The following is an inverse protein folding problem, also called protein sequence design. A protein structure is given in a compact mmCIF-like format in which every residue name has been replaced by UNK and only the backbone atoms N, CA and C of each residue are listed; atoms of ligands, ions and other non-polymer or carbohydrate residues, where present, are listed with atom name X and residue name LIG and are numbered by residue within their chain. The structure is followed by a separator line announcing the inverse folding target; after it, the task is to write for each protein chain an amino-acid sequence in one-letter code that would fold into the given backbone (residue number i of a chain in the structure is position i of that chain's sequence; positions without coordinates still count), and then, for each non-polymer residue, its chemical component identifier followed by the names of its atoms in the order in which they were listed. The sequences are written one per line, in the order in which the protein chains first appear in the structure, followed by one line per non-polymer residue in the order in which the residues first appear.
data_IF_250646407881
#
_entry.id   IF_250646407881
#
_cell.length_a   1.000
_cell.length_b   1.000
_cell.length_c   1.000
_cell.angle_alpha   90.00
_cell.angle_beta   90.00
_cell.angle_gamma   90.00
#
_symmetry.space_group_name_H-M   'P 1'
#
loop_
_entity.id
_entity.type
_entity.pdbx_description
1 polymer ?
#
# COMPACT_ATOMS: atom_id res chain seq x y z
N UNK A 1 -71.74 43.65 -12.18
CA UNK A 1 -70.76 43.27 -13.04
C UNK A 1 -69.74 42.56 -11.92
N UNK A 2 -69.44 41.65 -11.34
CA UNK A 2 -68.33 41.77 -10.28
C UNK A 2 -67.40 41.00 -11.42
N UNK A 3 -65.85 41.14 -11.77
CA UNK A 3 -64.95 40.45 -12.19
C UNK A 3 -63.93 39.72 -10.88
N UNK A 4 -64.04 38.81 -11.30
CA UNK A 4 -63.55 37.50 -10.26
C UNK A 4 -61.70 37.58 -10.93
N UNK A 5 -61.14 38.09 -10.22
CA UNK A 5 -59.54 37.59 -10.67
C UNK A 5 -58.86 36.45 -9.80
N UNK A 6 -58.63 35.40 -11.16
CA UNK A 6 -58.23 34.25 -10.47
C UNK A 6 -56.60 34.18 -10.82
N UNK A 7 -56.07 34.30 -9.23
CA UNK A 7 -54.42 34.59 -8.68
C UNK A 7 -54.13 32.96 -8.98
N UNK A 8 -53.48 32.39 -10.28
CA UNK A 8 -53.00 31.18 -10.09
C UNK A 8 -51.59 31.53 -9.90
N UNK A 9 -51.39 30.94 -8.48
CA UNK A 9 -50.24 30.66 -7.46
C UNK A 9 -48.93 29.06 -8.61
N UNK A 10 -48.36 29.76 -9.25
CA UNK A 10 -47.36 28.49 -9.35
C UNK A 10 -46.24 28.55 -8.91
N UNK A 11 -46.59 27.07 -7.67
CA UNK A 11 -45.44 26.33 -6.89
C UNK A 11 -44.39 25.67 -7.59
N UNK A 12 -43.35 26.64 -7.20
CA UNK A 12 -41.86 26.00 -7.71
C UNK A 12 -41.70 24.63 -6.60
N UNK A 13 -41.70 23.79 -7.47
CA UNK A 13 -41.32 22.13 -6.70
C UNK A 13 -39.79 22.41 -6.72
N UNK A 14 -38.71 22.70 -5.83
CA UNK A 14 -37.38 22.48 -5.56
C UNK A 14 -37.59 21.02 -5.10
N UNK A 15 -37.04 19.86 -6.11
CA UNK A 15 -36.28 18.88 -6.03
C UNK A 15 -35.18 18.72 -5.40
N UNK A 16 -35.28 18.55 -4.22
CA UNK A 16 -33.86 18.13 -3.27
C UNK A 16 -33.22 16.79 -4.34
N UNK A 17 -32.11 17.18 -5.53
CA UNK A 17 -31.70 15.60 -5.56
C UNK A 17 -30.71 15.24 -4.17
N UNK A 18 -31.08 14.41 -3.68
CA UNK A 18 -30.33 13.90 -2.64
C UNK A 18 -29.07 13.00 -3.47
N UNK A 19 -28.24 13.46 -3.37
CA UNK A 19 -26.59 13.17 -3.61
C UNK A 19 -26.55 12.02 -2.06
N UNK A 20 -27.00 10.79 -3.09
CA UNK A 20 -26.25 9.70 -2.98
C UNK A 20 -25.23 9.88 -2.61
N UNK A 21 -24.41 9.69 -1.04
CA UNK A 21 -22.74 9.79 -0.99
C UNK A 21 -22.55 8.51 -1.11
N UNK A 22 -21.67 7.93 -1.86
CA UNK A 22 -20.94 6.93 -2.27
C UNK A 22 -20.06 6.37 -1.38
N UNK A 23 -20.31 4.99 -1.24
CA UNK A 23 -19.73 4.40 0.15
C UNK A 23 -18.51 4.70 -0.08
N UNK A 24 -17.45 5.48 1.14
CA UNK A 24 -15.96 5.21 1.12
C UNK A 24 -15.27 4.33 0.62
N UNK A 25 -14.36 4.38 -0.22
CA UNK A 25 -13.44 3.73 -0.86
C UNK A 25 -12.46 2.58 0.47
N UNK A 26 -12.72 1.54 0.46
CA UNK A 26 -11.56 1.00 1.76
C UNK A 26 -10.31 0.24 1.11
N UNK A 27 -9.17 0.68 2.52
CA UNK A 27 -7.83 0.62 2.00
C UNK A 27 -7.20 -0.40 2.88
N UNK A 28 -6.65 -1.54 2.60
CA UNK A 28 -5.53 -2.55 3.79
C UNK A 28 -4.37 -2.68 3.28
N UNK A 29 -3.25 -1.71 4.25
CA UNK A 29 -1.75 -2.06 4.15
C UNK A 29 -1.39 -3.23 4.89
N UNK A 30 -0.91 -4.34 4.54
CA UNK A 30 -0.10 -5.19 5.30
C UNK A 30 1.21 -5.07 4.71
N UNK A 31 2.24 -5.60 6.33
CA UNK A 31 3.64 -6.25 5.98
C UNK A 31 4.51 -5.67 7.38
N UNK A 32 5.43 -5.30 6.88
CA UNK A 32 6.46 -5.17 8.06
C UNK A 32 6.72 -3.56 8.58
N UNK A 33 8.40 -3.06 8.90
CA UNK A 33 8.82 -1.85 9.24
C UNK A 33 8.31 -0.78 7.98
N UNK A 34 8.18 -1.04 6.63
CA UNK A 34 8.64 0.09 5.68
C UNK A 34 6.94 0.12 5.60
N UNK A 35 5.92 -0.59 5.39
CA UNK A 35 4.50 -0.46 5.72
C UNK A 35 3.94 0.46 7.09
N UNK A 36 4.19 0.00 8.58
CA UNK A 36 4.21 1.19 9.21
C UNK A 36 4.84 2.45 9.03
N UNK A 37 5.94 2.41 8.02
CA UNK A 37 6.66 3.98 8.16
C UNK A 37 7.80 3.99 9.65
N UNK A 38 8.27 3.38 9.66
CA UNK A 38 9.16 3.38 10.78
C UNK A 38 10.15 4.56 10.96
N UNK A 39 10.54 5.14 11.70
CA UNK A 39 11.01 6.31 11.89
C UNK A 39 10.93 7.92 11.32
N UNK A 40 9.58 7.59 10.78
CA UNK A 40 8.31 8.84 10.34
C UNK A 40 6.95 8.66 10.81
N UNK A 41 6.48 10.11 11.12
CA UNK A 41 5.28 10.36 11.49
C UNK A 41 4.12 9.38 11.20
N UNK A 42 3.04 8.41 10.99
CA UNK A 42 2.56 8.00 11.19
C UNK A 42 1.73 8.66 9.54
N UNK A 43 1.44 9.87 9.71
CA UNK A 43 1.05 10.66 8.16
C UNK A 43 1.82 10.32 7.30
N UNK A 44 3.40 10.02 7.64
CA UNK A 44 4.02 10.11 6.35
C UNK A 44 4.51 8.60 5.75
N UNK A 45 3.95 7.59 6.43
CA UNK A 45 3.96 6.42 5.18
C UNK A 45 3.63 6.54 4.17
N UNK A 46 3.59 5.54 3.30
CA UNK A 46 3.13 5.72 2.05
C UNK A 46 1.86 5.28 2.10
N UNK A 47 0.95 4.29 3.01
CA UNK A 47 -0.22 3.90 3.15
C UNK A 47 -1.08 5.80 3.20
N UNK A 48 -0.98 5.96 4.40
CA UNK A 48 -1.65 7.22 4.53
C UNK A 48 -1.03 8.52 3.54
N UNK A 49 -0.02 8.43 3.12
CA UNK A 49 0.19 9.66 1.96
C UNK A 49 -0.97 9.14 0.95
N UNK A 50 -0.85 7.65 0.19
CA UNK A 50 -1.71 7.19 -0.90
C UNK A 50 -3.10 7.76 -0.16
N UNK A 51 -3.56 7.79 0.64
CA UNK A 51 -4.81 8.13 1.28
C UNK A 51 -4.90 9.65 0.92
N UNK A 52 -4.29 10.23 1.37
CA UNK A 52 -4.02 12.03 1.15
C UNK A 52 -4.31 12.00 0.17
N UNK A 53 -3.02 11.47 -0.99
CA UNK A 53 -3.68 12.07 -1.95
C UNK A 53 -4.33 11.35 -3.18
N UNK A 54 -4.79 10.72 -2.88
CA UNK A 54 -6.69 9.98 -3.44
C UNK A 54 -7.61 10.79 -3.28
N UNK A 55 -7.69 11.46 -1.98
CA UNK A 55 -8.73 12.47 -1.23
C UNK A 55 -8.28 13.90 -1.83
N UNK A 56 -6.91 14.04 -2.35
CA UNK A 56 -6.92 15.49 -3.04
C UNK A 56 -7.29 15.35 -4.30
N UNK A 57 -7.39 13.87 -5.07
CA UNK A 57 -8.28 13.94 -6.51
C UNK A 57 -9.41 13.76 -6.21
N UNK A 58 -10.17 13.75 -5.17
CA UNK A 58 -11.93 13.94 -5.24
C UNK A 58 -11.73 12.29 -5.02
N UNK A 59 -11.29 10.99 -4.19
CA UNK A 59 -11.93 10.22 -4.20
C UNK A 59 -12.35 10.12 -2.88
N UNK A 60 -13.49 9.73 -2.48
CA UNK A 60 -13.85 9.41 -1.11
C UNK A 60 -13.16 7.91 -0.33
N UNK A 61 -12.32 8.17 0.05
CA UNK A 61 -11.27 7.11 0.96
C UNK A 61 -11.26 7.45 2.47
N UNK A 62 -11.58 6.40 3.15
CA UNK A 62 -11.19 6.22 4.58
C UNK A 62 -9.68 6.12 4.61
N UNK A 63 -9.23 6.31 5.99
CA UNK A 63 -8.34 6.01 6.26
C UNK A 63 -7.68 4.39 6.08
N UNK A 64 -6.37 4.27 5.77
CA UNK A 64 -5.66 2.91 5.62
C UNK A 64 -5.80 2.33 7.08
N UNK A 65 -6.54 0.61 6.61
CA UNK A 65 -6.17 -0.05 7.65
C UNK A 65 -4.70 -0.50 7.70
N UNK A 66 -3.93 -0.39 9.24
CA UNK A 66 -2.83 -0.86 8.55
C UNK A 66 -2.40 -2.14 9.63
N UNK A 67 -1.92 -3.24 8.79
CA UNK A 67 -1.39 -4.55 9.67
C UNK A 67 0.07 -5.17 9.62
N UNK A 68 0.79 -3.85 9.71
CA UNK A 68 2.39 -4.37 9.80
C UNK A 68 2.93 -4.19 11.21
N UNK A 69 4.01 -4.49 11.14
CA UNK A 69 5.20 -5.01 12.46
C UNK A 69 7.09 -4.53 12.28
N UNK A 70 7.44 -3.60 12.67
CA UNK A 70 9.33 -3.96 12.68
C UNK A 70 9.43 -5.37 12.55
N UNK A 71 10.05 -5.48 11.80
CA UNK A 71 10.54 -7.07 11.93
C UNK A 71 9.62 -8.00 11.44
N UNK A 72 8.84 -8.21 11.28
CA UNK A 72 8.34 -9.22 10.77
C UNK A 72 8.43 -9.71 9.85
N UNK A 73 8.49 -11.36 9.91
CA UNK A 73 8.90 -12.09 8.39
C UNK A 73 7.82 -12.32 8.03
N UNK A 74 7.51 -13.07 6.25
CA UNK A 74 5.84 -13.86 6.36
C UNK A 74 5.22 -14.24 6.96
N UNK A 75 5.86 -15.16 7.84
CA UNK A 75 5.25 -16.59 8.76
C UNK A 75 4.54 -15.18 9.86
N UNK A 76 5.45 -14.09 10.25
CA UNK A 76 4.53 -13.76 11.19
C UNK A 76 4.09 -12.62 11.25
N UNK A 77 4.04 -12.39 10.05
CA UNK A 77 2.41 -11.49 9.05
C UNK A 77 1.55 -12.56 8.93
N UNK A 78 1.41 -13.48 8.84
CA UNK A 78 0.76 -14.85 8.50
C UNK A 78 -0.48 -14.64 9.59
N UNK A 79 1.02 -15.64 10.55
CA UNK A 79 0.46 -15.72 12.23
C UNK A 79 -0.39 -14.59 12.57
N UNK A 80 -0.17 -13.23 12.41
CA UNK A 80 -1.05 -12.05 12.62
C UNK A 80 -2.17 -11.79 12.24
N UNK A 81 -2.24 -11.57 10.61
CA UNK A 81 -3.64 -11.90 10.05
C UNK A 81 -4.01 -13.03 10.16
N UNK A 82 -3.99 -14.18 10.46
CA UNK A 82 -5.06 -15.47 11.24
C UNK A 82 -5.97 -15.01 12.77
N UNK A 83 -5.21 -14.07 13.30
CA UNK A 83 -5.83 -14.00 14.56
C UNK A 83 -6.53 -11.96 14.35
N UNK A 84 -6.65 -12.08 13.25
CA UNK A 84 -7.21 -10.36 13.18
C UNK A 84 -8.71 -10.66 12.83
N UNK A 85 -9.53 -9.77 12.85
CA UNK A 85 -10.69 -10.08 12.38
C UNK A 85 -10.82 -8.95 11.58
N UNK A 86 -11.07 -8.72 10.20
CA UNK A 86 -11.03 -7.66 9.54
C UNK A 86 -12.57 -7.83 8.57
N UNK A 87 -13.14 -5.98 8.97
CA UNK A 87 -14.18 -6.22 7.77
C UNK A 87 -14.13 -6.13 6.41
N UNK A 88 -13.96 -7.20 5.80
CA UNK A 88 -14.09 -7.83 4.26
C UNK A 88 -15.00 -7.72 3.49
N UNK A 89 -15.11 -7.16 2.54
CA UNK A 89 -13.98 -7.36 1.72
C UNK A 89 -13.35 -5.08 1.22
N UNK A 90 -11.80 -4.85 1.52
CA UNK A 90 -11.84 -4.07 1.14
C UNK A 90 -11.54 -3.90 -0.67
N UNK A 91 -11.72 -2.34 -0.66
CA UNK A 91 -11.62 -1.78 -1.89
C UNK A 91 -10.31 -2.20 -2.76
N UNK A 92 -9.21 -1.97 -1.49
CA UNK A 92 -7.52 -2.03 -2.05
C UNK A 92 -7.00 -2.42 -1.21
N UNK A 93 -5.54 -3.44 -1.47
CA UNK A 93 -5.01 -4.24 -0.59
C UNK A 93 -3.87 -3.96 -1.06
N UNK A 94 -2.55 -3.41 -0.15
CA UNK A 94 -0.99 -3.21 -0.50
C UNK A 94 -0.27 -4.55 0.20
N UNK A 95 0.07 -5.51 -0.17
CA UNK A 95 1.48 -6.38 0.39
C UNK A 95 2.72 -5.94 -0.15
N UNK A 96 3.59 -5.98 1.49
CA UNK A 96 5.12 -5.46 0.93
C UNK A 96 5.42 -6.06 2.19
N UNK A 97 5.86 -7.07 2.42
CA UNK A 97 6.87 -7.81 3.66
C UNK A 97 8.13 -8.59 2.64
N UNK A 98 8.96 -9.51 3.18
CA UNK A 98 10.36 -9.82 2.91
C UNK A 98 11.43 -9.54 3.41
N UNK A 99 11.64 -8.93 3.32
CA UNK A 99 13.12 -7.99 3.90
C UNK A 99 13.61 -8.51 4.65
N UNK A 100 12.97 -8.84 6.00
CA UNK A 100 13.39 -9.39 7.41
C UNK A 100 13.45 -10.98 7.16
N UNK A 101 13.15 -11.39 6.15
CA UNK A 101 13.32 -12.97 5.89
C UNK A 101 14.68 -13.31 4.74
N UNK A 102 14.81 -12.15 4.28
CA UNK A 102 16.24 -11.80 3.41
C UNK A 102 17.10 -11.30 4.64
N UNK A 103 16.99 -10.73 5.47
CA UNK A 103 17.72 -10.12 6.66
C UNK A 103 18.26 -11.10 7.66
N UNK A 104 17.22 -12.42 8.04
CA UNK A 104 17.48 -13.29 8.65
C UNK A 104 18.25 -14.66 8.07
N UNK A 105 18.37 -14.45 7.11
CA UNK A 105 18.58 -15.58 5.82
C UNK A 105 17.68 -16.84 5.58
N UNK A 106 17.11 -16.44 6.00
CA UNK A 106 15.58 -17.52 5.49
C UNK A 106 15.86 -18.19 4.07
N UNK A 107 15.38 -19.41 3.34
CA UNK A 107 15.39 -19.72 2.40
C UNK A 107 14.45 -18.71 1.69
N UNK A 108 15.20 -18.84 0.55
CA UNK A 108 14.01 -18.15 -1.29
C UNK A 108 12.88 -19.28 -1.26
N UNK A 109 12.73 -20.67 -1.18
CA UNK A 109 11.91 -21.41 -1.18
C UNK A 109 11.39 -21.60 -0.32
N UNK A 110 11.26 -21.45 1.12
CA UNK A 110 10.42 -21.00 2.43
C UNK A 110 9.50 -19.91 2.03
N UNK A 111 10.53 -18.81 1.58
CA UNK A 111 9.58 -17.43 1.16
C UNK A 111 8.92 -17.51 0.22
N UNK A 112 8.97 -18.14 -1.10
CA UNK A 112 8.39 -18.53 -2.20
C UNK A 112 6.99 -18.44 -1.74
N UNK A 113 7.05 -19.80 -1.03
CA UNK A 113 5.95 -20.70 -0.12
C UNK A 113 4.75 -19.71 0.32
N UNK A 114 5.28 -19.40 1.84
CA UNK A 114 4.92 -18.47 2.44
C UNK A 114 4.25 -16.69 1.84
N UNK A 115 5.24 -15.94 1.14
CA UNK A 115 5.01 -14.63 0.19
C UNK A 115 3.47 -15.23 -0.94
N UNK A 116 3.64 -16.62 -1.06
CA UNK A 116 2.50 -17.02 -2.10
C UNK A 116 0.85 -17.00 -1.54
N UNK A 117 1.45 -18.01 -0.43
CA UNK A 117 -0.20 -17.98 0.94
C UNK A 117 -0.41 -16.61 1.19
N UNK A 118 0.25 -15.21 1.61
CA UNK A 118 -0.20 -13.88 1.83
C UNK A 118 -0.65 -13.44 0.63
N UNK A 119 -0.29 -13.59 -0.11
CA UNK A 119 -0.92 -12.75 -1.88
C UNK A 119 -2.23 -13.43 -2.10
N UNK A 120 -2.78 -14.71 -1.85
CA UNK A 120 -3.77 -15.48 -2.10
C UNK A 120 -4.42 -14.90 -0.67
N UNK A 121 -4.32 -14.66 0.18
CA UNK A 121 -4.89 -13.94 1.55
C UNK A 121 -5.43 -12.42 1.15
N UNK A 122 -4.30 -12.04 0.58
CA UNK A 122 -4.65 -10.16 0.31
C UNK A 122 -5.77 -10.03 -1.18
N UNK A 123 -5.82 -11.34 -1.57
CA UNK A 123 -6.70 -11.22 -2.49
C UNK A 123 -8.23 -11.50 -2.14
N UNK A 124 -8.04 -12.84 -1.60
CA UNK A 124 -9.55 -12.90 -0.30
C UNK A 124 -9.84 -11.57 0.21
N UNK A 125 -8.69 -10.95 0.76
CA UNK A 125 -9.26 -9.02 1.09
C UNK A 125 -9.71 -8.76 0.33
N UNK A 126 -9.09 -8.81 -1.06
CA UNK A 126 -9.84 -7.24 -1.88
C UNK A 126 -11.08 -8.15 -2.43
N UNK A 127 -11.94 -9.32 -1.63
CA UNK A 127 -13.11 -10.01 -2.18
C UNK A 127 -12.84 -10.40 -3.69
N UNK A 128 -11.69 -11.45 -3.95
CA UNK A 128 -11.27 -11.93 -5.20
C UNK A 128 -10.89 -11.07 -6.21
N UNK A 129 -10.74 -9.85 -6.06
CA UNK A 129 -10.77 -8.82 -7.00
C UNK A 129 -8.87 -8.99 -7.54
N UNK A 130 -8.01 -9.76 -8.29
CA UNK A 130 -6.91 -9.27 -8.20
C UNK A 130 -6.07 -8.12 -8.74
N UNK A 131 -6.90 -7.39 -9.91
CA UNK A 131 -6.75 -6.03 -10.18
C UNK A 131 -6.78 -4.69 -9.07
N UNK A 132 -7.48 -4.97 -7.89
CA UNK A 132 -7.34 -4.38 -6.78
C UNK A 132 -6.12 -4.59 -5.81
N UNK A 133 -5.49 -5.64 -6.00
CA UNK A 133 -3.90 -5.91 -5.13
C UNK A 133 -3.06 -5.64 -5.95
N UNK A 134 -1.90 -4.80 -4.72
CA UNK A 134 -0.97 -3.93 -5.15
C UNK A 134 0.29 -4.62 -4.13
N UNK A 135 1.05 -5.50 -5.20
CA UNK A 135 2.46 -5.79 -4.23
C UNK A 135 4.00 -4.79 -4.48
N UNK A 136 4.30 -3.89 -3.67
CA UNK A 136 5.64 -3.96 -3.82
C UNK A 136 6.78 -4.27 -3.24
N UNK A 137 7.86 -4.39 -4.32
CA UNK A 137 8.76 -4.83 -4.02
C UNK A 137 9.51 -4.56 -2.91
N UNK A 138 10.87 -5.28 -2.00
CA UNK A 138 11.00 -4.99 -0.82
C UNK A 138 12.46 -4.46 -1.16
N UNK A 139 12.72 -3.41 -0.38
CA UNK A 139 13.35 -2.05 -0.80
C UNK A 139 15.35 -2.52 -0.61
N UNK A 140 16.19 -2.12 -0.89
CA UNK A 140 17.24 -2.43 -1.06
C UNK A 140 18.05 -2.37 0.13
N UNK A 141 18.00 -2.12 1.80
CA UNK A 141 18.88 -2.03 2.72
C UNK A 141 20.21 -1.69 2.31
N UNK A 142 20.93 -2.35 1.75
CA UNK A 142 22.22 -2.74 1.67
C UNK A 142 23.01 -0.92 1.15
N UNK A 143 22.12 -0.08 0.57
CA UNK A 143 22.78 0.92 0.09
C UNK A 143 22.68 2.31 1.19
N UNK A 144 22.25 1.67 2.45
CA UNK A 144 22.02 2.69 3.73
C UNK A 144 22.98 2.86 4.70
N UNK A 145 22.79 3.91 5.47
CA UNK A 145 23.98 3.68 6.33
C UNK A 145 23.72 2.49 7.37
N UNK A 146 22.65 1.46 7.46
CA UNK A 146 22.78 0.36 8.27
C UNK A 146 23.31 -0.68 8.22
N UNK A 147 23.64 -0.74 6.70
CA UNK A 147 24.74 -1.74 6.10
C UNK A 147 26.04 -1.35 6.42
N UNK A 148 26.29 -0.28 7.09
CA UNK A 148 27.75 -0.37 7.03
C UNK A 148 28.65 -1.59 7.66
N UNK A 149 29.63 -1.89 7.05
CA UNK A 149 30.73 -2.64 7.29
C UNK A 149 30.09 -4.39 7.14
N UNK A 150 28.79 -4.62 6.23
CA UNK A 150 28.18 -5.47 5.37
C UNK A 150 28.56 -5.32 4.24
N UNK A 151 28.35 -6.75 3.59
CA UNK A 151 28.70 -6.92 1.70
C UNK A 151 27.61 -6.35 1.25
N UNK A 152 27.41 -5.18 0.68
CA UNK A 152 26.52 -4.28 0.65
C UNK A 152 26.51 -5.43 -1.14
N UNK A 153 26.81 -5.38 -1.58
CA UNK A 153 26.73 -6.16 -3.08
C UNK A 153 26.21 -7.79 -3.07
N UNK A 154 26.33 -8.61 -2.16
CA UNK A 154 25.65 -9.71 -1.80
C UNK A 154 24.09 -9.24 -1.14
N UNK A 155 23.97 -8.11 -0.80
CA UNK A 155 22.61 -8.11 0.56
C UNK A 155 21.94 -7.41 -0.79
N UNK A 156 22.40 -6.32 -2.40
CA UNK A 156 21.61 -6.48 -3.18
C UNK A 156 21.41 -7.17 -4.23
N UNK A 157 22.33 -8.43 -4.49
CA UNK A 157 22.07 -9.82 -5.17
C UNK A 157 20.71 -9.85 -4.56
N UNK A 158 20.63 -10.84 -3.27
CA UNK A 158 19.84 -11.36 -2.59
C UNK A 158 18.09 -10.15 -2.24
N UNK A 159 18.50 -9.56 -2.16
CA UNK A 159 17.10 -8.26 -2.41
C UNK A 159 16.84 -8.42 -4.48
N UNK A 160 17.37 -8.34 -4.81
CA UNK A 160 16.95 -8.47 -6.55
C UNK A 160 16.41 -10.39 -6.71
N UNK A 161 17.23 -10.99 -5.78
CA UNK A 161 16.53 -12.59 -6.27
C UNK A 161 15.23 -12.67 -5.35
N UNK A 162 14.83 -11.94 -4.19
CA UNK A 162 13.70 -11.78 -3.74
C UNK A 162 12.09 -11.54 -4.11
N UNK A 163 13.04 -10.27 -4.58
CA UNK A 163 12.14 -9.27 -5.69
C UNK A 163 11.48 -9.91 -6.89
N UNK A 164 12.56 -10.94 -7.58
CA UNK A 164 12.15 -12.03 -9.01
C UNK A 164 11.03 -12.40 -8.36
N UNK A 165 11.09 -13.24 -7.18
CA UNK A 165 10.31 -14.37 -6.97
C UNK A 165 8.62 -13.27 -6.35
N UNK A 166 8.69 -12.16 -6.16
CA UNK A 166 7.46 -11.37 -6.17
C UNK A 166 7.05 -11.19 -6.93
N UNK A 167 8.25 -10.58 -7.79
CA UNK A 167 7.44 -10.49 -9.39
C UNK A 167 6.77 -11.23 -9.84
N UNK A 168 7.34 -12.55 -10.05
CA UNK A 168 7.05 -14.11 -10.87
C UNK A 168 5.87 -14.24 -10.17
N UNK A 169 5.51 -14.29 -8.95
CA UNK A 169 4.09 -14.89 -8.71
C UNK A 169 3.19 -13.71 -8.56
N UNK A 170 3.27 -12.57 -8.18
CA UNK A 170 2.47 -11.70 -8.63
C UNK A 170 1.89 -11.14 -10.20
N UNK A 171 2.85 -11.92 -10.72
CA UNK A 171 2.14 -11.64 -13.02
C UNK A 171 1.32 -12.99 -12.92
N UNK A 172 2.11 -14.15 -12.03
CA UNK A 172 1.04 -15.26 -12.16
C UNK A 172 -0.37 -15.27 -11.56
N UNK A 173 -0.42 -14.25 -10.38
CA UNK A 173 -1.92 -13.98 -10.17
C UNK A 173 -2.51 -13.15 -10.61
N UNK A 174 -1.82 -12.27 -11.57
CA UNK A 174 -2.15 -11.18 -12.21
C UNK A 174 -2.78 -9.84 -11.18
N UNK A 175 -2.00 -10.18 -10.44
CA UNK A 175 -2.14 -8.74 -9.37
C UNK A 175 -0.68 -7.72 -10.05
N UNK A 176 -1.01 -6.00 -9.33
CA UNK A 176 -0.62 -5.20 -9.77
C UNK A 176 0.83 -5.45 -9.33
N UNK A 177 2.11 -4.92 -9.50
CA UNK A 177 3.46 -5.13 -9.06
C UNK A 177 3.70 -3.68 -9.77
N UNK A 178 4.46 -2.97 -8.08
CA UNK A 178 5.51 -1.82 -8.28
C UNK A 178 6.93 -2.33 -7.57
N UNK A 179 7.99 -1.61 -8.95
CA UNK A 179 9.54 -2.27 -8.28
C UNK A 179 9.85 -0.98 -7.68
N UNK A 180 9.53 -1.11 -6.40
CA UNK A 180 9.96 0.53 -5.58
C UNK A 180 11.51 0.45 -4.89
N UNK A 181 12.30 -0.50 -5.67
CA UNK A 181 13.43 -1.30 -5.11
C UNK A 181 14.50 0.30 -5.81
N UNK A 182 14.68 0.65 -7.22
CA UNK A 182 15.49 1.51 -7.82
C UNK A 182 15.17 2.82 -6.78
N UNK A 183 13.98 3.23 -6.17
CA UNK A 183 13.82 4.80 -5.33
C UNK A 183 14.68 4.31 -4.37
N UNK A 184 14.52 3.42 -3.49
CA UNK A 184 15.47 3.29 -2.19
C UNK A 184 16.92 3.00 -2.73
N UNK A 185 17.61 2.70 -3.64
CA UNK A 185 19.02 2.69 -4.32
C UNK A 185 19.36 4.41 -4.49
N UNK A 186 18.65 4.70 -5.01
CA UNK A 186 18.69 6.67 -5.03
C UNK A 186 19.28 6.73 -3.85
N UNK A 187 19.17 6.40 -2.39
CA UNK A 187 19.21 6.88 -1.27
C UNK A 187 21.12 6.94 -1.36
N UNK A 188 21.78 5.90 -1.79
CA UNK A 188 23.08 6.36 -2.17
C UNK A 188 23.79 8.05 -2.25
N UNK A 189 22.75 8.11 -3.31
CA UNK A 189 23.39 9.70 -3.67
C UNK A 189 22.70 10.74 -3.13
N UNK A 190 20.98 10.49 -2.27
CA UNK A 190 20.66 11.19 -1.73
C UNK A 190 20.02 11.32 -0.55
N UNK A 191 21.21 11.29 0.37
CA UNK A 191 21.10 10.69 1.76
C UNK A 191 19.38 11.50 2.45
N UNK A 192 18.66 12.18 2.25
CA UNK A 192 17.55 13.20 2.57
C UNK A 192 16.43 12.12 2.13
N UNK A 193 16.95 11.10 1.47
CA UNK A 193 15.79 9.97 1.39
C UNK A 193 15.56 8.63 2.18
N UNK A 194 16.53 8.57 3.45
CA UNK A 194 16.73 7.47 4.49
C UNK A 194 15.95 8.43 5.70
N UNK A 195 15.34 8.05 6.74
CA UNK A 195 15.10 8.28 7.93
C UNK A 195 16.60 8.54 8.53
N UNK A 196 15.97 8.84 9.66
CA UNK A 196 16.79 9.13 10.87
C UNK A 196 17.83 8.29 11.84
N UNK A 197 17.04 7.36 11.45
CA UNK A 197 17.48 5.64 11.66
C UNK A 197 18.51 5.18 10.98
N UNK A 198 18.95 5.80 10.08
CA UNK A 198 20.33 5.23 8.64
C UNK A 198 19.72 4.22 8.31
N UNK A 199 18.06 3.56 8.34
CA UNK A 199 17.66 2.58 7.54
C UNK A 199 16.39 2.38 6.80
N UNK A 200 15.53 3.02 7.39
CA UNK A 200 14.29 3.04 6.83
C UNK A 200 13.75 4.47 5.69
N UNK A 201 12.85 4.16 5.27
CA UNK A 201 12.59 5.27 3.92
C UNK A 201 12.11 6.80 4.70
N UNK A 202 12.69 7.85 4.31
CA UNK A 202 12.46 8.89 4.76
C UNK A 202 10.76 9.55 4.30
N UNK A 203 10.17 10.59 5.25
CA UNK A 203 9.00 10.98 4.58
C UNK A 203 8.80 11.33 3.07
N UNK A 204 10.30 11.82 2.58
CA UNK A 204 9.98 12.13 1.31
C UNK A 204 10.11 11.18 -0.05
N UNK A 205 10.96 9.85 0.76
CA UNK A 205 10.74 8.51 -0.84
C UNK A 205 9.73 7.79 -0.18
N UNK A 206 9.12 7.84 0.71
CA UNK A 206 7.60 7.35 1.15
C UNK A 206 6.45 8.15 0.17
N UNK A 207 6.73 9.44 0.04
CA UNK A 207 5.74 10.64 -0.61
C UNK A 207 5.59 9.83 -2.23
N UNK A 208 7.28 9.42 -2.67
CA UNK A 208 7.36 8.47 -4.31
C UNK A 208 6.65 7.43 -4.17
N UNK A 209 6.73 6.43 -3.25
CA UNK A 209 6.21 5.49 -3.51
C UNK A 209 4.51 5.40 -3.09
N UNK A 210 4.18 6.14 -2.21
CA UNK A 210 2.37 6.70 -2.24
C UNK A 210 2.27 7.16 -3.85
N UNK A 211 2.81 7.95 -4.50
CA UNK A 211 2.45 8.27 -6.12
C UNK A 211 2.01 7.05 -6.97
N UNK A 212 3.22 6.24 -6.87
CA UNK A 212 2.90 5.21 -7.52
C UNK A 212 1.74 4.05 -7.28
N UNK A 213 1.42 3.86 -5.64
CA UNK A 213 0.31 3.45 -5.57
C UNK A 213 -1.09 3.89 -5.88
N UNK A 214 -0.94 5.09 -5.88
CA UNK A 214 -2.32 6.32 -6.37
C UNK A 214 -2.18 6.00 -7.53
N UNK A 215 -1.10 6.22 -8.32
CA UNK A 215 -1.28 5.98 -9.62
C UNK A 215 -1.76 4.46 -10.29
N UNK A 216 -1.69 3.19 -9.82
CA UNK A 216 -2.27 2.37 -9.52
C UNK A 216 -4.08 1.84 -9.53
N UNK A 217 -3.93 2.79 -8.33
CA UNK A 217 -5.33 2.37 -7.28
C UNK A 217 -6.84 3.65 -8.33
N UNK A 218 -6.07 5.17 -9.16
CA UNK A 218 -6.87 5.88 -10.00
C UNK A 218 -7.47 5.26 -11.23
N UNK A 219 -6.32 3.89 -11.61
CA UNK A 219 -7.04 3.51 -12.60
C UNK A 219 -8.26 2.39 -12.54
N UNK A 220 -8.18 1.82 -11.20
CA UNK A 220 -8.70 0.71 -10.48
C UNK A 220 -10.56 1.85 -10.07
N UNK A 221 -10.58 2.75 -9.90
CA UNK A 221 -11.75 2.96 -8.90
C UNK A 221 -12.23 3.86 -10.09
N UNK A 222 -13.20 2.79 -10.91
CA UNK A 222 -14.31 3.73 -11.66
C UNK A 222 -15.74 4.31 -11.49
#
# INVERSE_FOLDING_TARGET
MHKLLLTIFLGLAFTKSAFMQSKPTTYLAIGDSYTIGESVPASKNFPNQTAALLKKAGINITEPTIIAKTGWTTDELQEQLSRTRLAVPFDFVTLLIGVNNQYRGRSAEEYAKQFEELLQQAIDYAGGKTNHVIVLSIPDWGITPFAEGRDRKQIAKEIDFYNSINERISKQYKVHYINITPFTREAAADKTLVAKDGLHPSAKDYARWAEKVKEVMMKEVK
#
